data_IF_932162336811
#
_entry.id   IF_932162336811
#
_cell.length_a   1.000
_cell.length_b   1.000
_cell.length_c   1.000
_cell.angle_alpha   90.00
_cell.angle_beta   90.00
_cell.angle_gamma   90.00
#
_symmetry.space_group_name_H-M   'P 1'
#
loop_
_entity.id
_entity.type
_entity.pdbx_description
1 polymer ?
#
# COMPACT_ATOMS: atom_id res chain seq x y z
N UNK A 1 -21.56 11.41 -3.04
CA UNK A 1 -20.87 10.17 -2.04
C UNK A 1 -22.14 9.37 -1.98
N UNK A 2 -21.87 8.11 -1.97
CA UNK A 2 -22.97 7.01 -1.72
C UNK A 2 -22.92 6.71 -0.38
N UNK A 3 -24.07 7.07 0.27
CA UNK A 3 -24.15 6.27 1.71
C UNK A 3 -24.46 5.01 1.82
N UNK A 4 -23.28 4.79 2.52
CA UNK A 4 -23.30 3.40 2.99
C UNK A 4 -21.89 2.28 2.26
N UNK A 5 -21.98 1.00 2.31
CA UNK A 5 -20.85 0.10 1.70
C UNK A 5 -21.32 0.60 -0.11
N UNK A 6 -19.96 0.63 -0.68
CA UNK A 6 -19.95 -0.03 -2.08
C UNK A 6 -19.24 -1.24 -2.53
N UNK A 7 -19.97 -2.29 -2.81
CA UNK A 7 -19.57 -3.44 -3.50
C UNK A 7 -19.78 -2.92 -4.52
N UNK A 8 -18.42 -3.88 -5.48
CA UNK A 8 -18.17 -4.08 -6.54
C UNK A 8 -17.30 -5.42 -6.83
N UNK A 9 -18.30 -6.14 -7.77
CA UNK A 9 -17.71 -7.49 -8.62
C UNK A 9 -17.44 -7.42 -9.88
N UNK A 10 -16.52 -7.12 -10.44
CA UNK A 10 -15.79 -7.09 -11.47
C UNK A 10 -15.20 -7.98 -12.61
N UNK A 11 -15.90 -8.64 -13.50
CA UNK A 11 -14.78 -9.17 -14.24
C UNK A 11 -13.90 -9.10 -14.80
N UNK A 12 -14.15 -7.76 -15.21
CA UNK A 12 -12.98 -6.66 -16.19
C UNK A 12 -12.10 -5.57 -15.36
N UNK A 13 -10.93 -4.96 -16.16
CA UNK A 13 -10.69 -3.89 -14.80
C UNK A 13 -11.31 -2.79 -14.49
N UNK A 14 -10.96 -2.49 -13.34
CA UNK A 14 -11.51 -0.84 -12.78
C UNK A 14 -10.78 0.23 -13.36
N UNK A 15 -11.45 0.76 -14.47
CA UNK A 15 -10.89 2.22 -14.91
C UNK A 15 -11.20 3.27 -14.06
N UNK A 16 -10.05 3.50 -12.60
CA UNK A 16 -10.33 4.70 -11.80
C UNK A 16 -9.22 5.81 -12.30
N UNK A 17 -7.87 5.70 -13.42
CA UNK A 17 -7.40 6.28 -13.22
C UNK A 17 -7.10 7.81 -14.27
N UNK A 18 -6.25 8.07 -15.08
CA UNK A 18 -6.21 9.58 -15.86
C UNK A 18 -7.58 8.89 -17.15
N UNK A 19 -8.78 9.52 -17.73
CA UNK A 19 -9.28 9.94 -18.93
C UNK A 19 -7.77 10.33 -19.69
N UNK A 20 -7.33 9.73 -20.23
CA UNK A 20 -6.48 10.14 -21.48
C UNK A 20 -7.19 10.67 -22.77
N UNK A 21 -8.18 10.58 -22.90
CA UNK A 21 -8.76 11.53 -24.10
C UNK A 21 -9.74 12.32 -23.59
N UNK A 22 -10.51 12.62 -22.07
CA UNK A 22 -10.56 13.90 -21.67
C UNK A 22 -10.10 14.66 -20.55
N UNK A 23 -9.15 15.46 -21.01
CA UNK A 23 -8.73 16.77 -19.58
C UNK A 23 -7.74 15.98 -18.61
N UNK A 24 -6.99 14.87 -18.62
CA UNK A 24 -6.35 14.22 -18.07
C UNK A 24 -6.82 14.37 -16.53
N UNK A 25 -8.07 14.47 -15.71
CA UNK A 25 -8.96 14.41 -14.80
C UNK A 25 -8.81 12.46 -14.39
N UNK A 26 -8.06 12.62 -13.08
CA UNK A 26 -8.52 11.12 -12.55
C UNK A 26 -9.67 10.84 -12.01
N UNK A 27 -10.00 9.38 -12.27
CA UNK A 27 -11.33 8.64 -11.35
C UNK A 27 -11.58 9.31 -10.23
N UNK A 28 -12.71 9.07 -9.46
CA UNK A 28 -12.63 9.17 -7.91
C UNK A 28 -14.38 8.24 -7.39
N UNK A 29 -13.61 7.15 -7.01
CA UNK A 29 -14.20 6.38 -6.16
C UNK A 29 -14.06 6.43 -4.71
N UNK A 30 -15.48 6.75 -4.33
CA UNK A 30 -15.77 6.55 -2.88
C UNK A 30 -17.01 6.25 -2.45
N UNK A 31 -17.20 6.11 -1.42
CA UNK A 31 -17.74 5.46 -0.16
C UNK A 31 -17.98 5.45 1.05
N UNK A 32 -18.83 5.32 1.95
CA UNK A 32 -18.13 5.42 3.56
C UNK A 32 -17.05 4.21 3.83
N UNK A 33 -17.56 2.81 3.23
CA UNK A 33 -17.02 1.64 2.84
C UNK A 33 -16.76 1.28 1.96
N UNK A 34 -15.60 0.65 1.56
CA UNK A 34 -15.71 0.21 0.20
C UNK A 34 -15.25 -1.46 0.29
N UNK A 35 -15.70 -2.43 -0.79
CA UNK A 35 -15.55 -3.82 -1.26
C UNK A 35 -15.16 -4.00 -2.28
N UNK A 36 -14.04 -3.62 -2.97
CA UNK A 36 -14.19 -4.08 -4.24
C UNK A 36 -13.07 -5.54 -4.82
N UNK A 37 -13.84 -6.00 -5.64
CA UNK A 37 -13.32 -7.05 -6.34
C UNK A 37 -13.40 -7.17 -8.10
N UNK A 38 -11.59 -7.07 -8.61
CA UNK A 38 -11.54 -6.47 -10.07
C UNK A 38 -10.44 -7.70 -10.55
N UNK A 39 -11.00 -9.16 -10.56
CA UNK A 39 -9.91 -9.93 -10.85
C UNK A 39 -8.83 -9.64 -12.17
N UNK A 40 -9.82 -9.08 -12.67
CA UNK A 40 -8.71 -8.55 -13.97
C UNK A 40 -7.74 -7.58 -13.82
N UNK A 41 -7.51 -6.67 -12.72
CA UNK A 41 -6.60 -5.65 -12.38
C UNK A 41 -7.47 -4.22 -12.04
N UNK A 42 -7.09 -3.30 -11.12
CA UNK A 42 -7.13 -1.94 -11.56
C UNK A 42 -6.24 -0.97 -11.60
N UNK A 43 -6.77 -0.41 -12.45
CA UNK A 43 -5.97 0.86 -12.50
C UNK A 43 -6.60 2.08 -12.39
N UNK A 44 -5.59 2.81 -11.36
CA UNK A 44 -5.68 3.56 -10.56
C UNK A 44 -4.71 5.11 -10.64
N UNK A 45 -4.17 4.53 -11.82
CA UNK A 45 -3.16 5.50 -12.36
C UNK A 45 -3.77 7.07 -12.10
N UNK A 46 -2.97 8.01 -11.43
CA UNK A 46 -2.88 9.18 -11.35
C UNK A 46 -5.06 9.56 -10.48
N UNK A 47 -5.77 8.09 -9.93
CA UNK A 47 -6.87 7.97 -9.82
C UNK A 47 -6.96 8.31 -8.10
N UNK A 48 -8.04 8.79 -7.70
CA UNK A 48 -8.59 8.29 -6.41
C UNK A 48 -9.52 7.09 -5.83
N UNK A 49 -9.04 6.37 -4.42
CA UNK A 49 -9.98 5.10 -4.08
C UNK A 49 -10.12 5.48 -2.96
N UNK A 50 -11.46 6.12 -2.62
CA UNK A 50 -10.95 6.39 -0.76
C UNK A 50 -13.00 6.00 0.17
N UNK A 51 -12.42 4.96 1.12
CA UNK A 51 -13.51 4.72 1.69
C UNK A 51 -13.09 6.02 3.06
N UNK A 52 -14.22 6.84 2.77
CA UNK A 52 -14.82 8.15 3.88
C UNK A 52 -14.36 7.83 5.24
N UNK A 53 -15.31 6.58 5.66
CA UNK A 53 -15.27 6.63 7.54
C UNK A 53 -15.33 5.18 7.79
N UNK A 54 -14.60 4.30 6.88
CA UNK A 54 -15.01 2.89 7.58
C UNK A 54 -13.46 2.06 6.04
N UNK A 55 -13.57 1.05 6.31
CA UNK A 55 -12.40 -0.31 5.44
C UNK A 55 -12.57 0.09 4.38
N UNK A 56 -11.50 0.04 3.26
CA UNK A 56 -11.08 -0.36 1.78
C UNK A 56 -10.97 -1.98 1.59
N UNK A 57 -11.74 -2.45 1.20
CA UNK A 57 -11.45 -4.06 1.39
C UNK A 57 -11.18 -4.45 -0.10
N UNK A 58 -9.94 -4.61 -0.74
CA UNK A 58 -9.65 -5.15 -2.04
C UNK A 58 -9.36 -6.23 -2.56
N UNK A 59 -9.80 -6.95 -3.59
CA UNK A 59 -9.23 -7.81 -4.48
C UNK A 59 -9.14 -7.92 -5.84
N UNK A 60 -7.65 -8.06 -6.26
CA UNK A 60 -7.67 -7.89 -7.22
C UNK A 60 -6.68 -8.64 -8.14
N UNK A 61 -6.20 -8.28 -9.12
CA UNK A 61 -5.43 -8.99 -10.26
C UNK A 61 -3.79 -8.18 -9.74
N UNK A 62 -3.88 -7.26 -10.86
CA UNK A 62 -2.72 -6.19 -10.70
C UNK A 62 -3.06 -5.38 -9.75
N UNK A 63 -2.86 -4.20 -9.39
CA UNK A 63 -3.31 -2.77 -8.85
C UNK A 63 -1.87 -1.66 -9.15
N UNK A 64 -2.51 -0.95 -10.34
CA UNK A 64 -1.43 0.30 -10.68
C UNK A 64 -2.03 1.61 -9.65
N UNK A 65 -1.28 1.66 -8.96
CA UNK A 65 -1.62 3.38 -7.63
C UNK A 65 -0.62 4.04 -8.27
N UNK A 66 -0.05 4.10 -9.74
CA UNK A 66 0.50 5.17 -9.73
C UNK A 66 0.46 6.76 -9.47
N UNK A 67 0.92 7.70 -8.96
CA UNK A 67 0.41 9.03 -9.31
C UNK A 67 -0.88 9.14 -8.57
N UNK A 68 -1.12 8.06 -7.75
CA UNK A 68 -2.86 7.73 -7.42
C UNK A 68 -2.46 7.82 -5.81
N UNK A 69 -4.09 7.54 -5.61
CA UNK A 69 -4.44 7.34 -4.26
C UNK A 69 -5.41 6.53 -3.82
N UNK A 70 -5.00 5.67 -2.56
CA UNK A 70 -5.81 4.84 -2.12
C UNK A 70 -5.84 5.08 -0.53
N UNK A 71 -7.09 5.27 0.29
CA UNK A 71 -7.29 5.45 1.33
C UNK A 71 -8.52 4.93 2.23
N UNK A 72 -8.53 4.87 3.33
CA UNK A 72 -9.20 4.65 4.17
C UNK A 72 -8.95 5.32 5.61
N UNK A 73 -10.27 5.47 6.18
CA UNK A 73 -10.63 6.27 7.68
C UNK A 73 -10.16 4.53 8.68
N UNK A 74 -10.80 3.56 8.31
CA UNK A 74 -10.16 2.79 8.73
C UNK A 74 -9.36 1.79 8.19
N UNK A 75 -9.34 0.42 7.97
CA UNK A 75 -8.68 -0.70 7.47
C UNK A 75 -8.54 -0.45 5.68
N UNK A 76 -7.15 -0.27 5.34
CA UNK A 76 -7.14 -0.82 3.21
C UNK A 76 -5.88 -1.95 3.84
N UNK A 77 -7.00 -2.83 3.48
CA UNK A 77 -6.68 -4.32 2.96
C UNK A 77 -6.53 -4.69 1.35
N UNK A 78 -5.30 -4.99 0.71
CA UNK A 78 -5.41 -5.87 -0.80
C UNK A 78 -5.18 -6.62 -0.73
N UNK A 79 -5.79 -7.52 -0.93
CA UNK A 79 -5.08 -8.91 -1.64
C UNK A 79 -4.95 -9.13 -2.81
N UNK A 80 -3.82 -9.62 -3.80
CA UNK A 80 -3.52 -9.38 -5.11
C UNK A 80 -2.27 -10.15 -5.81
N UNK A 81 -2.13 -9.47 -6.85
CA UNK A 81 -0.62 -9.91 -7.57
C UNK A 81 0.27 -9.10 -7.46
N UNK A 82 1.13 -8.04 -8.47
CA UNK A 82 1.36 -6.78 -8.31
C UNK A 82 0.90 -5.52 -8.13
N UNK A 83 1.59 -4.76 -7.20
CA UNK A 83 1.19 -3.58 -7.07
C UNK A 83 2.21 -2.51 -6.62
N UNK A 84 1.65 -1.66 -7.74
CA UNK A 84 2.68 -0.72 -8.25
C UNK A 84 2.08 0.78 -7.67
N UNK A 85 2.89 1.26 -6.58
CA UNK A 85 2.27 2.48 -5.53
C UNK A 85 3.67 3.33 -6.65
N UNK A 86 4.32 3.61 -7.47
CA UNK A 86 5.56 4.35 -7.38
C UNK A 86 5.02 5.80 -8.26
N UNK A 87 5.59 6.80 -8.61
CA UNK A 87 5.27 7.87 -9.58
C UNK A 87 5.64 8.89 -9.01
N UNK A 88 5.74 9.45 -10.23
CA UNK A 88 6.69 11.52 -10.13
C UNK A 88 5.98 12.23 -9.12
N UNK A 89 4.74 12.30 -8.72
CA UNK A 89 3.60 13.04 -8.09
C UNK A 89 3.47 12.00 -6.50
N UNK A 90 4.27 10.39 -6.44
CA UNK A 90 3.62 9.61 -5.30
C UNK A 90 2.52 8.98 -5.53
N UNK A 91 2.86 8.00 -5.98
CA UNK A 91 1.89 7.07 -5.15
C UNK A 91 1.45 6.57 -4.00
N UNK A 92 -0.07 7.20 -3.59
CA UNK A 92 -0.10 7.28 -1.93
C UNK A 92 -1.31 6.08 -1.72
N UNK A 93 -0.68 5.40 -0.31
CA UNK A 93 -1.87 4.59 0.45
C UNK A 93 -1.95 4.99 1.57
N UNK A 94 -2.65 5.58 2.43
CA UNK A 94 -2.90 5.74 3.70
C UNK A 94 -4.24 5.24 4.02
N UNK A 95 -4.13 4.60 5.66
CA UNK A 95 -5.30 4.23 6.43
C UNK A 95 -4.87 4.22 8.22
N UNK A 96 -6.01 3.98 8.73
CA UNK A 96 -5.57 3.57 10.18
C UNK A 96 -4.98 2.28 10.34
N UNK A 97 -5.14 1.11 9.43
CA UNK A 97 -4.11 -0.36 9.41
C UNK A 97 -4.40 -0.31 7.83
N UNK A 98 -2.86 -0.26 7.46
CA UNK A 98 -2.82 -0.97 5.79
C UNK A 98 -2.21 -2.96 6.08
N UNK A 99 -2.99 -3.29 5.36
CA UNK A 99 -2.61 -4.79 5.11
C UNK A 99 -2.47 -5.07 3.70
N UNK A 100 -1.46 -5.48 3.14
CA UNK A 100 -1.26 -6.16 1.78
C UNK A 100 -0.60 -7.17 1.56
N UNK A 101 -1.67 -7.91 1.18
CA UNK A 101 -1.08 -9.65 1.21
C UNK A 101 -1.07 -9.99 -0.47
N UNK A 102 -0.01 -9.56 -0.93
CA UNK A 102 0.15 -9.60 -2.61
C UNK A 102 1.28 -11.03 -2.58
N UNK A 103 0.56 -11.26 -4.03
CA UNK A 103 1.75 -13.21 -4.35
C UNK A 103 2.70 -12.27 -5.31
N UNK A 104 2.83 -11.12 -5.84
CA UNK A 104 3.86 -10.28 -6.60
C UNK A 104 4.65 -9.48 -6.10
N UNK A 105 4.86 -8.47 -6.49
CA UNK A 105 6.10 -7.68 -6.15
C UNK A 105 5.01 -6.36 -5.76
N UNK A 106 5.79 -6.10 -4.75
CA UNK A 106 5.26 -4.04 -4.29
C UNK A 106 6.28 -3.15 -4.71
N UNK A 107 5.78 -2.35 -5.83
CA UNK A 107 6.55 -1.15 -6.36
C UNK A 107 6.38 -0.40 -5.56
N UNK A 108 6.93 0.05 -4.54
CA UNK A 108 6.96 1.77 -3.78
C UNK A 108 8.02 2.87 -4.62
N UNK A 109 8.39 3.01 -5.23
CA UNK A 109 9.56 3.71 -5.53
C UNK A 109 8.85 4.99 -5.73
N UNK A 110 9.40 6.01 -5.28
CA UNK A 110 9.15 7.78 -4.84
C UNK A 110 7.43 7.53 -4.34
N UNK A 111 7.06 6.10 -3.87
CA UNK A 111 5.75 6.00 -3.09
C UNK A 111 6.04 6.09 -2.15
N UNK A 112 4.98 6.58 -1.51
CA UNK A 112 4.02 6.83 0.28
C UNK A 112 3.24 5.82 0.58
N UNK A 113 3.13 4.58 1.54
CA UNK A 113 2.85 4.08 2.23
C UNK A 113 2.86 4.36 3.35
N UNK A 114 1.67 4.84 4.40
CA UNK A 114 1.59 5.58 5.65
C UNK A 114 0.84 5.00 6.79
N UNK A 115 0.36 4.29 7.73
CA UNK A 115 -0.53 4.13 8.51
C UNK A 115 -0.53 4.57 9.68
N UNK A 116 -1.72 5.48 10.27
CA UNK A 116 -1.92 5.81 11.73
C UNK A 116 -1.51 4.78 12.95
N UNK A 117 -1.50 3.66 12.66
CA UNK A 117 -1.32 2.67 13.90
C UNK A 117 -0.70 1.13 13.56
N UNK A 118 -1.26 0.72 12.29
CA UNK A 118 -0.36 -0.78 12.00
C UNK A 118 -0.09 -0.93 10.50
N UNK A 119 1.27 -1.54 10.21
CA UNK A 119 1.54 -1.72 8.87
C UNK A 119 1.80 -3.52 8.56
N UNK A 120 1.16 -3.76 8.16
CA UNK A 120 1.42 -5.33 7.46
C UNK A 120 1.76 -5.45 5.78
N UNK A 121 2.88 -5.81 5.06
CA UNK A 121 3.15 -6.20 4.09
C UNK A 121 3.70 -7.45 4.09
N UNK A 122 2.72 -8.21 2.52
CA UNK A 122 3.38 -9.22 2.60
C UNK A 122 3.43 -9.44 0.80
N UNK A 123 4.65 -10.09 0.43
CA UNK A 123 4.91 -9.62 -0.94
C UNK A 123 5.59 -10.57 -1.39
N UNK A 124 5.87 -11.26 -2.48
CA UNK A 124 7.14 -11.51 -3.32
C UNK A 124 8.34 -11.52 -3.11
N UNK A 125 8.33 -9.96 -3.80
CA UNK A 125 9.41 -8.26 -3.43
C UNK A 125 9.09 -7.73 -3.13
N UNK A 126 9.91 -6.19 -2.44
CA UNK A 126 9.48 -4.79 -2.41
C UNK A 126 10.50 -4.07 -2.44
N UNK A 127 10.13 -3.29 -3.37
CA UNK A 127 11.41 -2.29 -3.99
C UNK A 127 10.70 -0.76 -3.58
N UNK A 128 10.90 -0.45 -2.12
CA UNK A 128 10.92 1.21 -1.39
C UNK A 128 12.37 1.84 -1.63
N UNK A 129 13.03 1.93 -3.08
CA UNK A 129 14.25 2.86 -3.14
C UNK A 129 13.47 4.47 -3.45
N UNK A 130 13.81 5.04 -3.06
CA UNK A 130 13.61 6.70 -2.78
C UNK A 130 12.14 6.76 -2.52
N UNK A 131 11.67 5.50 -1.46
CA UNK A 131 10.53 5.89 -1.55
C UNK A 131 9.99 5.96 0.45
N UNK A 132 8.84 5.86 0.68
CA UNK A 132 8.50 5.91 1.89
C UNK A 132 7.69 4.56 2.69
N UNK A 133 8.30 4.22 3.91
CA UNK A 133 7.27 3.44 4.10
C UNK A 133 6.89 3.45 5.63
N UNK A 134 5.57 3.69 6.44
CA UNK A 134 5.67 4.64 7.82
C UNK A 134 4.51 4.29 8.64
N UNK A 135 4.31 3.64 9.89
CA UNK A 135 4.01 3.68 11.21
C UNK A 135 3.54 4.07 12.05
N UNK A 136 2.95 4.85 12.25
CA UNK A 136 2.78 6.60 13.08
C UNK A 136 2.35 5.60 14.19
N UNK A 137 1.43 5.13 14.59
CA UNK A 137 1.19 4.66 15.83
C UNK A 137 2.30 4.14 16.69
N UNK A 138 2.13 4.33 18.27
CA UNK A 138 2.95 3.84 19.36
C UNK A 138 2.39 2.42 20.08
N UNK A 139 1.39 2.06 19.03
CA UNK A 139 1.27 0.97 20.02
C UNK A 139 1.20 -0.32 18.48
N UNK A 140 1.10 -1.48 18.72
CA UNK A 140 0.95 -2.81 17.61
C UNK A 140 2.05 -3.10 17.05
N UNK A 141 2.16 -3.58 15.55
CA UNK A 141 3.15 -4.35 14.97
C UNK A 141 3.17 -3.65 13.80
N UNK A 142 4.66 -3.04 12.81
CA UNK A 142 5.12 -3.06 11.85
C UNK A 142 5.18 -4.67 11.17
N UNK A 143 5.23 -5.29 10.55
CA UNK A 143 5.36 -6.57 10.11
C UNK A 143 5.23 -6.36 8.30
N UNK A 144 6.74 -7.41 7.76
CA UNK A 144 7.10 -7.88 6.44
C UNK A 144 7.28 -9.06 6.51
N UNK A 145 6.68 -9.42 5.44
CA UNK A 145 6.62 -11.16 4.82
C UNK A 145 7.39 -10.91 3.76
N UNK A 146 8.74 -10.73 3.27
CA UNK A 146 8.92 -10.69 1.30
C UNK A 146 9.70 -11.65 1.73
N UNK A 147 8.90 -12.30 0.15
CA UNK A 147 9.91 -13.31 -0.08
C UNK A 147 10.61 -13.59 -0.20
N UNK A 148 11.36 -12.78 -1.01
CA UNK A 148 13.01 -12.20 -1.95
C UNK A 148 13.52 -10.83 -1.06
N UNK A 149 13.57 -9.91 -2.45
CA UNK A 149 14.24 -8.65 -1.98
C UNK A 149 13.35 -7.79 -1.82
N UNK A 150 14.16 -7.39 -0.42
CA UNK A 150 13.55 -6.37 -0.24
C UNK A 150 14.37 -5.07 -0.18
N UNK A 151 14.67 -4.39 -0.97
CA UNK A 151 15.07 -2.99 -1.30
C UNK A 151 14.62 -1.71 -1.15
N UNK A 152 15.44 -1.17 -0.18
CA UNK A 152 15.20 0.32 1.04
C UNK A 152 16.53 1.01 0.08
N UNK A 153 17.31 0.66 -0.52
CA UNK A 153 18.04 1.76 -1.10
C UNK A 153 17.66 3.05 -1.23
N UNK A 154 18.02 4.08 -0.18
CA UNK A 154 18.02 5.51 -0.75
C UNK A 154 16.76 5.95 -0.12
N UNK A 155 15.61 4.81 0.32
CA UNK A 155 14.01 4.91 0.43
C UNK A 155 13.97 4.61 2.52
N UNK A 156 12.68 5.09 2.91
CA UNK A 156 12.97 5.55 4.34
C UNK A 156 11.90 4.49 4.89
N UNK A 157 12.00 3.83 6.10
CA UNK A 157 11.10 2.64 6.17
C UNK A 157 11.44 3.50 7.82
N UNK A 158 10.46 4.16 8.54
CA UNK A 158 10.39 4.40 10.03
C UNK A 158 8.75 4.10 10.19
N UNK A 159 8.94 3.45 11.81
CA UNK A 159 7.93 2.60 12.32
C UNK A 159 7.92 3.15 14.26
N UNK A 160 7.13 3.61 14.87
CA UNK A 160 6.71 3.89 15.92
C UNK A 160 6.00 2.68 16.57
N UNK A 161 5.71 1.56 16.13
CA UNK A 161 4.64 0.41 16.62
C UNK A 161 5.73 0.37 18.01
N UNK A 162 5.13 -0.69 18.54
CA UNK A 162 5.77 -1.09 19.88
C UNK A 162 6.94 -2.11 19.12
N UNK A 163 6.44 -3.22 18.09
CA UNK A 163 7.42 -4.12 18.08
C UNK A 163 7.39 -3.43 16.26
N UNK A 164 8.26 -4.00 15.71
CA UNK A 164 9.11 -4.05 13.94
C UNK A 164 9.42 -5.82 13.96
N UNK A 165 9.00 -6.80 13.00
CA UNK A 165 9.63 -7.43 12.33
C UNK A 165 9.46 -7.55 10.65
N UNK A 166 11.26 -7.31 10.47
CA UNK A 166 11.26 -7.64 8.86
C UNK A 166 11.88 -9.23 8.58
N UNK A 167 11.20 -10.25 7.89
CA UNK A 167 11.45 -11.45 7.53
C UNK A 167 11.50 -11.13 6.38
N UNK A 168 13.07 -11.18 5.67
CA UNK A 168 12.80 -10.95 3.76
C UNK A 168 14.31 -11.86 3.46
N UNK A 169 14.17 -12.73 2.45
CA UNK A 169 15.04 -13.13 1.70
C UNK A 169 16.41 -12.69 1.11
N UNK A 170 16.36 -11.23 1.12
CA UNK A 170 17.50 -10.40 1.60
C UNK A 170 17.60 -8.89 1.56
N UNK A 171 17.31 -7.88 2.11
CA UNK A 171 17.62 -6.78 2.70
C UNK A 171 18.90 -5.68 2.40
N UNK A 172 18.23 -4.85 1.53
CA UNK A 172 19.01 -3.95 0.83
C UNK A 172 19.29 -2.26 1.24
N UNK A 173 19.91 -1.37 1.81
CA UNK A 173 19.00 -0.73 2.73
C UNK A 173 20.37 0.77 2.31
N UNK A 174 21.27 -0.01 1.07
CA UNK A 174 22.41 1.06 1.25
C UNK A 174 21.84 2.82 0.94
N UNK A 175 22.52 3.75 1.70
CA UNK A 175 21.99 5.55 1.22
C UNK A 175 20.37 5.81 2.05
N UNK A 176 19.42 3.80 2.34
CA UNK A 176 18.18 4.24 3.16
C UNK A 176 18.38 4.45 4.55
N UNK A 177 17.10 4.62 4.89
CA UNK A 177 16.83 4.23 6.52
C UNK A 177 15.95 3.29 7.21
N UNK A 178 16.55 2.55 8.22
CA UNK A 178 15.48 1.92 8.81
C UNK A 178 15.24 2.42 10.55
N UNK A 179 14.27 3.01 10.95
CA UNK A 179 13.84 3.65 12.25
C UNK A 179 12.91 2.82 13.14
N UNK A 180 13.20 2.60 14.07
CA UNK A 180 12.19 1.94 14.79
C UNK A 180 12.05 2.38 16.04
N UNK A 181 11.50 3.53 16.76
CA UNK A 181 11.65 4.41 17.94
C UNK A 181 10.21 3.38 18.94
N UNK A 182 9.91 2.37 18.47
CA UNK A 182 9.46 1.26 19.01
C UNK A 182 9.93 0.95 20.56
N UNK A 183 9.11 0.75 21.46
CA UNK A 183 10.22 0.18 22.66
C UNK A 183 9.91 -1.35 22.86
N UNK A 184 9.57 -1.92 22.17
CA UNK A 184 9.27 -3.76 22.03
C UNK A 184 10.29 -4.81 20.87
N UNK A 185 9.64 -5.64 20.50
CA UNK A 185 10.81 -6.26 19.42
C UNK A 185 11.35 -5.69 18.29
N UNK A 186 12.78 -5.36 17.81
CA UNK A 186 12.96 -5.17 16.90
C UNK A 186 13.73 -6.55 16.02
N UNK A 187 13.11 -6.99 14.80
CA UNK A 187 13.67 -8.37 14.38
C UNK A 187 13.59 -8.14 12.95
N UNK A 188 14.93 -8.31 12.12
CA UNK A 188 14.93 -8.81 11.17
C UNK A 188 15.60 -9.86 10.98
N UNK A 189 15.34 -11.20 10.14
CA UNK A 189 15.77 -12.47 9.70
C UNK A 189 15.59 -12.30 8.10
N UNK A 190 16.78 -12.98 7.56
CA UNK A 190 17.53 -12.71 6.64
C UNK A 190 17.29 -14.53 5.72
N UNK A 191 16.73 -14.73 5.04
CA UNK A 191 16.93 -16.20 4.22
C UNK A 191 18.73 -16.66 4.30
#
# INVERSE_FOLDING_TARGET
SLQGAMVADLRGVLKNGYDLNNNRQGGVTQAQRLSLKALAGIDNYGGRISAQTGDALITTGDFDNRNGGLYAKGLVQVSGGNFDNSGDNDGQIAGQRIDLDLRGALNNRLGIIESDSSLSIKAASLDNQTGQLRALGTSGKTSFQIGGLFDNRNGTLETANTDLTLDAGSFLNTGGSLLHVGTGTFDISTN
#
